data_IF_730534223357
#
_entry.id   IF_730534223357
#
_cell.length_a   1.000
_cell.length_b   1.000
_cell.length_c   1.000
_cell.angle_alpha   90.00
_cell.angle_beta   90.00
_cell.angle_gamma   90.00
#
_symmetry.space_group_name_H-M   'P 1'
#
loop_
_entity.id
_entity.type
_entity.pdbx_description
1 polymer ?
#
# COMPACT_ATOMS: atom_id res chain seq x y z
N UNK A 1 -16.76 -70.79 -85.28
CA UNK A 1 -17.08 -70.04 -84.14
C UNK A 1 -16.10 -68.77 -84.38
N UNK A 2 -16.76 -67.31 -85.03
CA UNK A 2 -15.65 -65.93 -84.90
C UNK A 2 -15.72 -65.97 -83.15
N UNK A 3 -14.43 -65.74 -82.95
CA UNK A 3 -14.35 -65.03 -81.88
C UNK A 3 -14.23 -63.58 -81.60
N UNK A 4 -15.26 -63.26 -81.01
CA UNK A 4 -15.77 -61.34 -80.32
C UNK A 4 -14.65 -61.07 -79.94
N UNK A 5 -14.05 -60.03 -80.51
CA UNK A 5 -13.16 -58.95 -80.23
C UNK A 5 -13.53 -58.19 -78.68
N UNK A 6 -13.16 -58.62 -77.80
CA UNK A 6 -13.49 -57.81 -76.47
C UNK A 6 -12.08 -56.89 -76.45
N UNK A 7 -13.03 -55.81 -77.00
CA UNK A 7 -12.05 -53.99 -76.33
C UNK A 7 -11.83 -54.16 -75.09
N UNK A 8 -11.19 -54.36 -74.34
CA UNK A 8 -10.53 -54.14 -72.83
C UNK A 8 -10.07 -52.89 -72.87
N UNK A 9 -10.27 -52.44 -71.71
CA UNK A 9 -9.38 -51.20 -71.38
C UNK A 9 -8.12 -51.34 -70.86
N UNK A 10 -6.91 -50.77 -71.28
CA UNK A 10 -5.42 -51.64 -70.76
C UNK A 10 -4.90 -50.36 -70.08
N UNK A 11 -4.62 -50.27 -69.26
CA UNK A 11 -3.41 -49.42 -69.33
C UNK A 11 -2.28 -48.77 -70.06
N UNK A 12 -1.78 -47.22 -69.78
CA UNK A 12 -1.40 -46.74 -70.97
C UNK A 12 0.21 -47.42 -71.26
N UNK A 13 0.31 -47.49 -72.57
CA UNK A 13 1.20 -48.09 -72.84
C UNK A 13 2.99 -47.57 -72.23
N UNK A 14 3.22 -47.91 -71.21
CA UNK A 14 4.04 -47.03 -70.26
C UNK A 14 3.76 -46.58 -68.62
N UNK A 15 2.40 -48.08 -68.19
CA UNK A 15 2.00 -47.52 -67.09
C UNK A 15 1.85 -46.10 -66.08
N UNK A 16 0.63 -46.21 -65.03
CA UNK A 16 0.75 -44.83 -64.55
C UNK A 16 1.94 -44.78 -63.73
N UNK A 17 1.84 -43.10 -63.47
CA UNK A 17 2.75 -42.79 -63.09
C UNK A 17 2.13 -43.07 -61.34
N UNK A 18 3.92 -42.78 -60.67
CA UNK A 18 3.89 -43.22 -59.18
C UNK A 18 2.81 -42.63 -58.63
N UNK A 19 1.65 -42.89 -57.74
CA UNK A 19 1.23 -41.81 -57.22
C UNK A 19 1.74 -41.54 -55.43
N UNK A 20 1.83 -40.34 -54.81
CA UNK A 20 2.41 -39.96 -53.52
C UNK A 20 1.95 -40.43 -52.68
N UNK A 21 1.71 -41.34 -51.69
CA UNK A 21 0.50 -42.06 -50.70
C UNK A 21 1.43 -41.05 -49.64
N UNK A 22 2.39 -40.72 -49.45
CA UNK A 22 3.53 -40.39 -48.49
C UNK A 22 2.45 -39.01 -47.78
N UNK A 23 2.07 -38.59 -46.48
CA UNK A 23 2.12 -37.20 -46.19
C UNK A 23 3.06 -36.20 -46.81
N UNK A 24 2.74 -34.96 -46.97
CA UNK A 24 3.87 -34.28 -47.05
C UNK A 24 3.53 -33.34 -46.21
N UNK A 25 4.48 -33.06 -44.97
CA UNK A 25 4.28 -31.77 -43.95
C UNK A 25 4.66 -30.42 -44.16
N UNK A 26 3.14 -29.80 -43.98
CA UNK A 26 3.05 -28.25 -44.41
C UNK A 26 4.90 -27.53 -43.99
N UNK A 27 4.99 -26.38 -44.71
CA UNK A 27 6.69 -25.89 -44.47
C UNK A 27 6.24 -24.92 -43.11
N UNK A 28 7.32 -25.40 -42.13
CA UNK A 28 7.06 -24.78 -41.00
C UNK A 28 7.74 -23.54 -40.62
N UNK A 29 6.63 -22.43 -40.37
CA UNK A 29 6.92 -20.83 -40.61
C UNK A 29 7.66 -20.13 -39.48
N UNK A 30 7.22 -21.00 -38.49
CA UNK A 30 7.89 -20.84 -37.24
C UNK A 30 9.00 -20.60 -37.34
N UNK A 31 10.46 -20.18 -36.39
CA UNK A 31 11.89 -20.41 -36.22
C UNK A 31 11.59 -20.43 -34.32
N UNK A 32 11.63 -21.73 -33.44
CA UNK A 32 11.90 -21.42 -32.05
C UNK A 32 12.80 -20.44 -31.70
N UNK A 33 13.98 -20.25 -32.17
CA UNK A 33 15.26 -19.79 -31.66
C UNK A 33 14.99 -18.22 -31.90
N UNK A 34 14.44 -17.51 -33.03
CA UNK A 34 13.92 -16.33 -32.97
C UNK A 34 12.95 -16.15 -32.45
N UNK A 35 12.06 -16.95 -32.10
CA UNK A 35 11.36 -16.54 -30.91
C UNK A 35 11.64 -16.24 -29.81
N UNK A 36 12.67 -17.07 -28.97
CA UNK A 36 13.21 -17.10 -27.65
C UNK A 36 14.11 -15.73 -27.78
N UNK A 37 14.78 -15.49 -28.80
CA UNK A 37 16.03 -14.48 -28.58
C UNK A 37 14.89 -13.27 -28.81
N UNK A 38 13.47 -12.98 -29.75
CA UNK A 38 12.49 -12.03 -29.69
C UNK A 38 11.65 -11.63 -28.23
N UNK A 39 11.80 -12.41 -27.44
CA UNK A 39 10.97 -12.53 -25.93
C UNK A 39 12.23 -11.90 -25.07
N UNK A 40 13.35 -12.64 -24.79
CA UNK A 40 14.75 -11.99 -24.27
C UNK A 40 14.87 -10.49 -24.87
N UNK A 41 14.50 -9.82 -25.97
CA UNK A 41 15.15 -8.88 -26.51
C UNK A 41 13.78 -7.76 -25.58
N UNK A 42 12.90 -8.35 -25.86
CA UNK A 42 11.35 -7.58 -25.30
C UNK A 42 11.70 -7.59 -23.86
N UNK A 43 11.69 -8.52 -23.05
CA UNK A 43 12.19 -8.41 -21.67
C UNK A 43 13.04 -7.63 -21.31
N UNK A 44 14.34 -7.42 -21.97
CA UNK A 44 15.21 -6.72 -21.77
C UNK A 44 15.37 -4.87 -21.52
N UNK A 45 14.51 -4.66 -22.78
CA UNK A 45 13.61 -3.33 -22.95
C UNK A 45 12.60 -2.91 -21.88
N UNK A 46 11.75 -3.83 -21.91
CA UNK A 46 10.55 -3.66 -21.28
C UNK A 46 11.14 -3.46 -19.85
N UNK A 47 11.95 -4.19 -19.15
CA UNK A 47 12.74 -4.28 -18.11
C UNK A 47 13.77 -2.71 -17.68
N UNK A 48 14.40 -2.10 -18.76
CA UNK A 48 15.08 -0.99 -19.05
C UNK A 48 13.99 0.21 -18.86
N UNK A 49 12.72 -0.03 -19.27
CA UNK A 49 11.44 1.12 -19.41
C UNK A 49 10.61 0.90 -17.82
N UNK A 50 10.51 -0.25 -17.23
CA UNK A 50 10.16 -0.53 -16.10
C UNK A 50 11.05 0.70 -14.94
N UNK A 51 12.40 0.21 -15.61
CA UNK A 51 13.73 0.63 -13.81
C UNK A 51 13.84 2.45 -14.41
N UNK A 52 13.15 3.05 -15.35
CA UNK A 52 13.07 4.19 -15.60
C UNK A 52 12.29 5.08 -14.56
N UNK A 53 10.90 4.28 -14.96
CA UNK A 53 9.82 4.46 -13.91
C UNK A 53 9.73 4.46 -12.72
N UNK A 54 10.25 3.29 -12.70
CA UNK A 54 10.70 2.93 -10.80
C UNK A 54 11.54 4.24 -10.10
N UNK A 55 12.68 4.27 -11.19
CA UNK A 55 13.46 5.50 -10.18
C UNK A 55 12.56 6.47 -9.73
N UNK A 56 11.45 7.20 -10.91
CA UNK A 56 11.10 8.45 -11.34
C UNK A 56 10.42 8.46 -9.84
N UNK A 57 9.11 7.27 -9.57
CA UNK A 57 8.14 7.15 -8.45
C UNK A 57 8.96 6.94 -6.84
N UNK A 58 10.50 6.40 -7.28
CA UNK A 58 11.07 6.90 -5.99
C UNK A 58 11.72 8.23 -5.77
N UNK A 59 11.75 8.39 -6.40
CA UNK A 59 12.42 10.58 -6.20
C UNK A 59 10.69 10.98 -5.99
N UNK A 60 9.65 10.96 -6.22
CA UNK A 60 8.18 11.44 -5.88
C UNK A 60 8.10 10.86 -4.46
N UNK A 61 8.63 9.90 -3.86
CA UNK A 61 8.06 9.37 -2.86
C UNK A 61 9.28 10.19 -1.43
N UNK A 62 10.41 10.06 -2.40
CA UNK A 62 11.41 10.56 -1.47
C UNK A 62 11.32 12.30 -0.94
N UNK A 63 10.89 13.11 -2.07
CA UNK A 63 9.86 14.27 -2.64
C UNK A 63 9.26 14.51 -1.49
N UNK A 64 7.86 13.94 -1.03
CA UNK A 64 6.61 14.08 -0.63
C UNK A 64 7.25 13.98 1.11
N UNK A 65 8.36 12.73 1.07
CA UNK A 65 8.50 12.67 2.79
C UNK A 65 9.49 13.53 3.19
N UNK A 66 10.97 14.42 2.01
CA UNK A 66 11.24 15.37 2.36
C UNK A 66 10.46 16.43 3.30
N UNK A 67 9.16 17.00 1.94
CA UNK A 67 8.38 17.90 2.44
C UNK A 67 7.59 17.40 3.85
N UNK A 68 7.18 16.42 4.19
CA UNK A 68 7.18 15.93 5.67
C UNK A 68 8.15 16.31 6.40
N UNK A 69 8.78 15.69 6.45
CA UNK A 69 9.97 16.48 7.62
C UNK A 69 10.34 17.55 7.48
N UNK A 70 10.15 18.72 6.33
CA UNK A 70 10.39 20.04 6.54
C UNK A 70 9.04 20.92 7.25
N UNK A 71 8.08 20.41 6.98
CA UNK A 71 7.04 20.73 7.78
C UNK A 71 6.96 19.88 9.42
N UNK A 72 7.33 18.95 9.14
CA UNK A 72 7.21 18.36 10.78
C UNK A 72 7.48 19.60 12.30
N UNK A 73 8.38 20.22 12.32
CA UNK A 73 8.13 21.05 13.09
C UNK A 73 7.72 21.83 13.60
N UNK A 74 6.97 22.66 12.83
CA UNK A 74 5.72 23.53 12.43
C UNK A 74 4.63 22.87 13.20
N UNK A 75 4.33 21.89 12.28
CA UNK A 75 3.16 21.13 12.70
C UNK A 75 3.21 20.41 14.46
N UNK A 76 4.10 19.97 14.72
CA UNK A 76 4.52 19.69 16.10
C UNK A 76 4.47 20.66 16.98
N UNK A 77 5.21 21.95 16.27
CA UNK A 77 4.58 23.09 17.92
C UNK A 77 3.31 23.40 17.53
N UNK A 78 2.52 23.97 16.59
CA UNK A 78 0.86 23.75 16.59
C UNK A 78 0.47 22.97 17.91
N UNK A 79 0.38 21.54 17.67
CA UNK A 79 0.05 20.19 18.23
C UNK A 79 0.38 21.00 19.48
N UNK A 80 1.92 20.89 20.14
CA UNK A 80 2.24 21.16 21.42
C UNK A 80 1.79 22.28 21.92
N UNK A 81 1.41 23.35 21.11
CA UNK A 81 0.33 24.81 21.81
C UNK A 81 -0.87 24.48 21.76
N UNK A 82 -1.50 23.56 21.12
CA UNK A 82 -2.84 23.08 21.10
C UNK A 82 -3.16 22.51 22.60
N UNK A 83 -2.09 21.36 22.93
CA UNK A 83 -2.16 20.15 23.97
C UNK A 83 -2.13 20.86 24.91
N UNK A 84 -1.12 21.99 25.10
CA UNK A 84 -0.85 22.91 26.02
C UNK A 84 -1.77 23.91 26.91
N UNK A 85 -2.38 24.19 25.62
CA UNK A 85 -3.91 25.03 25.98
C UNK A 85 -5.28 24.71 26.63
N UNK A 86 -5.68 23.32 25.99
CA UNK A 86 -6.78 22.35 26.47
C UNK A 86 -6.28 22.10 27.69
N UNK A 87 -4.89 21.39 28.79
CA UNK A 87 -4.84 21.05 29.55
C UNK A 87 -4.85 22.30 30.82
N UNK A 88 -4.19 23.66 30.02
CA UNK A 88 -4.52 24.71 30.73
C UNK A 88 -6.15 25.25 30.75
N UNK A 89 -6.69 24.79 29.94
CA UNK A 89 -8.55 25.04 30.45
C UNK A 89 -9.08 24.31 30.78
N UNK A 90 -8.35 22.86 31.21
CA UNK A 90 -8.91 21.66 31.84
C UNK A 90 -8.40 22.22 33.39
N UNK A 91 -7.42 22.48 33.82
CA UNK A 91 -7.29 22.90 35.02
C UNK A 91 -7.99 24.04 35.73
N UNK A 92 -7.80 25.40 34.46
CA UNK A 92 -8.20 26.77 35.18
C UNK A 92 -9.90 25.99 35.47
N UNK A 93 -10.45 25.41 34.45
CA UNK A 93 -12.02 24.99 34.48
C UNK A 93 -12.05 24.06 36.11
N UNK A 94 -11.24 23.04 35.75
CA UNK A 94 -11.28 22.20 37.02
C UNK A 94 -11.06 22.68 39.11
N UNK A 95 -9.85 24.11 38.30
CA UNK A 95 -10.21 24.91 40.32
C UNK A 95 -11.39 25.60 40.24
N UNK A 96 -12.17 25.87 39.11
CA UNK A 96 -13.29 26.67 39.09
C UNK A 96 -14.65 25.85 39.40
N UNK A 97 -14.59 25.02 39.37
CA UNK A 97 -15.54 23.54 39.59
C UNK A 97 -15.69 23.49 40.92
N UNK A 98 -14.31 23.14 41.76
CA UNK A 98 -13.73 22.71 43.03
C UNK A 98 -13.91 23.64 43.66
N UNK A 99 -14.10 24.62 43.78
CA UNK A 99 -13.58 26.02 44.61
C UNK A 99 -14.39 25.84 46.26
N UNK A 100 -15.13 25.28 46.35
CA UNK A 100 -16.40 24.85 47.07
C UNK A 100 -16.66 23.57 47.62
N UNK A 101 -15.38 23.03 47.15
CA UNK A 101 -14.97 21.50 47.52
C UNK A 101 -13.64 21.34 49.30
N UNK A 102 -13.99 21.18 50.52
CA UNK A 102 -12.86 21.08 51.50
C UNK A 102 -11.70 20.13 51.56
N UNK A 103 -10.81 20.43 51.28
CA UNK A 103 -9.48 19.81 50.84
C UNK A 103 -8.97 19.81 49.68
N UNK A 104 -10.15 20.39 48.42
CA UNK A 104 -9.44 19.73 47.24
C UNK A 104 -8.28 20.80 47.09
N UNK A 105 -7.27 20.35 46.31
CA UNK A 105 -6.35 20.70 45.75
C UNK A 105 -5.85 20.24 44.24
N UNK A 106 -6.00 21.10 43.64
CA UNK A 106 -5.10 20.71 41.98
C UNK A 106 -4.33 19.99 41.26
N UNK A 107 -4.25 18.68 41.40
CA UNK A 107 -2.88 18.25 41.02
C UNK A 107 -2.49 17.21 42.10
N UNK A 108 -2.82 17.31 43.39
CA UNK A 108 -3.21 16.41 44.67
C UNK A 108 -3.62 15.74 44.68
N UNK A 109 -3.77 13.99 44.88
CA UNK A 109 -4.12 12.97 45.65
C UNK A 109 -4.55 13.44 47.24
N UNK A 110 -5.92 14.29 47.63
CA UNK A 110 -5.83 14.77 49.01
C UNK A 110 -4.81 15.49 49.54
N UNK A 111 -3.64 15.04 50.27
CA UNK A 111 -2.34 15.99 50.63
C UNK A 111 -1.17 15.42 50.35
N UNK A 112 -1.49 15.01 49.12
CA UNK A 112 -0.18 14.09 48.40
C UNK A 112 -0.25 14.32 47.27
N UNK A 113 1.11 14.79 45.94
CA UNK A 113 1.04 15.17 45.16
C UNK A 113 0.48 13.67 44.53
N UNK A 114 -0.26 14.11 43.08
CA UNK A 114 -0.73 12.74 42.30
C UNK A 114 0.70 12.02 41.43
N UNK A 115 1.65 12.76 41.48
CA UNK A 115 3.27 12.17 40.99
C UNK A 115 4.35 12.91 42.28
N UNK A 116 4.71 11.66 42.75
CA UNK A 116 5.89 11.44 43.84
C UNK A 116 7.48 11.25 43.53
N UNK A 117 7.49 10.53 42.06
CA UNK A 117 8.54 10.42 41.81
C UNK A 117 9.33 11.51 40.87
N UNK A 118 8.22 11.83 39.93
CA UNK A 118 8.48 13.14 39.23
C UNK A 118 9.22 14.11 39.37
N UNK A 119 10.15 14.87 38.71
CA UNK A 119 10.78 16.31 38.58
C UNK A 119 9.37 17.58 38.61
N UNK A 120 9.10 18.12 39.26
CA UNK A 120 8.26 19.34 39.06
C UNK A 120 8.33 19.99 37.72
N UNK A 121 9.29 20.25 37.27
CA UNK A 121 10.22 20.82 35.99
C UNK A 121 9.47 19.91 34.48
N UNK A 122 8.87 18.79 34.77
CA UNK A 122 8.49 17.75 33.92
C UNK A 122 6.93 17.40 33.70
N UNK A 123 7.14 18.05 32.12
CA UNK A 123 5.54 17.69 31.79
C UNK A 123 5.12 16.26 31.56
N UNK A 124 4.17 15.51 32.40
CA UNK A 124 3.80 14.37 32.28
C UNK A 124 2.88 14.14 30.98
N UNK A 125 2.87 12.77 30.73
CA UNK A 125 1.74 12.65 29.35
C UNK A 125 0.35 12.64 30.13
N UNK A 126 -0.31 13.47 29.66
CA UNK A 126 -1.69 13.14 30.40
C UNK A 126 -2.48 11.88 29.57
N UNK A 127 -3.44 11.59 30.13
CA UNK A 127 -4.22 10.34 29.62
C UNK A 127 -5.36 10.74 29.23
N UNK A 128 -5.80 10.84 27.44
CA UNK A 128 -7.07 11.04 26.61
C UNK A 128 -7.97 11.27 27.43
N UNK A 129 -8.33 11.01 28.33
CA UNK A 129 -9.67 11.11 28.78
C UNK A 129 -9.80 12.29 29.42
N UNK A 130 -8.70 12.90 30.27
CA UNK A 130 -8.18 13.94 30.97
C UNK A 130 -8.15 15.09 30.11
N UNK A 131 -7.32 14.87 28.89
CA UNK A 131 -7.38 16.02 28.08
C UNK A 131 -8.91 15.96 27.17
N UNK A 132 -9.33 15.01 27.05
CA UNK A 132 -10.71 15.19 26.35
C UNK A 132 -12.04 15.57 27.52
N UNK A 133 -11.37 15.80 28.89
CA UNK A 133 -13.06 15.76 29.80
C UNK A 133 -14.03 16.73 29.13
N UNK A 134 -14.30 17.36 28.82
CA UNK A 134 -15.20 18.38 28.34
C UNK A 134 -15.50 18.32 27.18
N UNK A 135 -15.00 16.95 26.29
CA UNK A 135 -15.66 16.57 25.35
C UNK A 135 -16.94 15.07 25.61
N UNK A 136 -17.94 15.36 24.92
CA UNK A 136 -19.21 14.32 25.07
C UNK A 136 -18.52 12.87 25.36
N UNK A 137 -19.01 12.21 26.22
CA UNK A 137 -18.13 11.11 27.01
C UNK A 137 -18.48 10.03 25.03
N UNK A 138 -19.18 9.95 24.37
CA UNK A 138 -19.52 8.85 23.20
C UNK A 138 -17.79 9.58 22.09
N UNK A 139 -18.52 10.77 22.14
CA UNK A 139 -16.97 11.01 21.37
C UNK A 139 -15.27 11.24 21.70
N UNK A 140 -15.53 11.34 23.13
CA UNK A 140 -14.04 10.86 23.91
C UNK A 140 -13.40 9.43 23.78
N UNK A 141 -14.57 8.59 24.01
CA UNK A 141 -14.74 7.02 23.95
C UNK A 141 -13.96 6.66 22.65
N UNK A 142 -14.89 7.09 21.29
CA UNK A 142 -14.51 7.18 19.94
C UNK A 142 -13.22 7.14 19.42
N UNK A 143 -12.15 8.15 19.79
CA UNK A 143 -11.03 8.73 19.47
C UNK A 143 -10.19 7.87 20.33
N UNK A 144 -10.34 7.16 21.64
CA UNK A 144 -9.63 6.54 22.50
C UNK A 144 -9.47 4.96 21.60
N UNK A 145 -10.83 4.75 21.01
CA UNK A 145 -10.59 3.72 20.01
C UNK A 145 -10.00 3.66 18.88
N UNK A 146 -10.48 4.70 18.22
CA UNK A 146 -9.56 4.98 17.37
C UNK A 146 -7.83 4.83 17.46
N UNK A 147 -7.35 5.72 18.25
CA UNK A 147 -5.82 5.80 18.32
C UNK A 147 -5.29 4.38 19.01
N UNK A 148 -5.79 3.06 19.29
CA UNK A 148 -5.78 2.07 20.04
C UNK A 148 -5.18 1.08 18.62
N UNK A 149 -6.23 1.09 17.55
CA UNK A 149 -6.27 0.68 16.39
C UNK A 149 -5.31 0.66 15.48
N UNK A 150 -4.63 1.56 15.65
CA UNK A 150 -3.16 1.87 14.58
C UNK A 150 -2.06 2.03 15.63
#
# INVERSE_FOLDING_TARGET
MSSVVKKQDLPPVGGYPSINFKRVPAKQIFNPWLAILGTIAIWGVSRELYHKGYVEVMMEEVEQRSVLIALEPMLLAERDRAFLKQLRKNRDEENELMKNVPNWKTGHYYNQPLYITVPKDTLLNVPLYEYYAHAEKSHSFWRVFEFIKH
#
